data_IF_797825891399
#
_entry.id   IF_797825891399
#
_cell.length_a   1.000
_cell.length_b   1.000
_cell.length_c   1.000
_cell.angle_alpha   90.00
_cell.angle_beta   90.00
_cell.angle_gamma   90.00
#
_symmetry.space_group_name_H-M   'P 1'
#
loop_
_entity.id
_entity.type
_entity.pdbx_description
1 polymer ?
#
# COMPACT_ATOMS: atom_id res chain seq x y z
N UNK A 1 28.13 -6.68 -2.64
CA UNK A 1 28.36 -5.33 -3.07
C UNK A 1 28.44 -3.96 -2.39
N UNK A 2 29.20 -3.22 -2.14
CA UNK A 2 29.67 -2.40 -0.97
C UNK A 2 28.66 -1.44 -0.98
N UNK A 3 27.62 -1.38 0.35
CA UNK A 3 26.93 -0.49 0.68
C UNK A 3 26.82 0.82 0.54
N UNK A 4 26.98 1.73 -0.74
CA UNK A 4 27.39 3.48 -0.93
C UNK A 4 26.57 3.82 0.26
N UNK A 5 27.19 4.10 1.30
CA UNK A 5 26.50 5.05 2.73
C UNK A 5 26.15 6.55 1.32
N UNK A 6 24.67 6.78 1.39
CA UNK A 6 23.82 8.01 0.70
C UNK A 6 24.13 8.89 1.88
N UNK A 7 24.20 10.18 1.33
CA UNK A 7 23.39 10.82 2.05
C UNK A 7 22.54 11.04 2.85
N UNK A 8 22.13 10.82 4.32
CA UNK A 8 20.51 10.86 4.30
C UNK A 8 19.62 11.61 3.93
N UNK A 9 20.06 12.78 4.02
CA UNK A 9 19.22 13.65 3.29
C UNK A 9 18.81 13.64 1.66
N UNK A 10 19.36 13.22 0.75
CA UNK A 10 19.59 12.82 -0.39
C UNK A 10 18.42 11.65 -0.46
N UNK A 11 18.61 10.55 0.19
CA UNK A 11 18.05 9.35 0.69
C UNK A 11 16.15 9.36 0.79
N UNK A 12 16.59 10.24 1.90
CA UNK A 12 14.96 11.19 2.08
C UNK A 12 14.62 12.19 1.61
N UNK A 13 14.75 13.02 0.12
CA UNK A 13 14.71 13.53 -0.83
C UNK A 13 14.10 12.27 -1.87
N UNK A 14 14.28 11.56 -1.90
CA UNK A 14 14.33 10.35 -3.48
C UNK A 14 12.75 9.45 -2.20
N UNK A 15 12.96 9.32 -1.47
CA UNK A 15 11.96 8.41 -0.61
C UNK A 15 10.31 9.56 -0.87
N UNK A 16 10.94 10.68 -0.18
CA UNK A 16 9.40 11.50 0.36
C UNK A 16 9.62 12.39 -1.01
N UNK A 17 9.95 12.78 -1.58
CA UNK A 17 10.04 13.71 -2.90
C UNK A 17 8.92 13.62 -3.66
N UNK A 18 8.74 12.49 -4.54
CA UNK A 18 7.82 12.25 -5.40
C UNK A 18 6.64 12.78 -4.74
N UNK A 19 6.52 12.20 -3.27
CA UNK A 19 4.86 11.90 -2.68
C UNK A 19 4.70 13.50 -2.24
N UNK A 20 5.56 14.27 -1.92
CA UNK A 20 5.33 16.05 -1.74
C UNK A 20 5.50 16.75 -3.20
N UNK A 21 6.00 16.45 -4.10
CA UNK A 21 5.65 16.84 -5.54
C UNK A 21 3.95 16.27 -5.85
N UNK A 22 3.21 15.16 -5.42
CA UNK A 22 2.20 14.67 -5.90
C UNK A 22 1.40 15.38 -4.90
N UNK A 23 1.84 16.14 -3.78
CA UNK A 23 0.71 16.34 -2.78
C UNK A 23 0.66 17.66 -3.28
N UNK A 24 1.93 18.68 -3.46
CA UNK A 24 1.71 20.33 -4.06
C UNK A 24 1.00 20.17 -5.39
N UNK A 25 1.41 18.82 -6.55
CA UNK A 25 0.24 19.25 -7.54
C UNK A 25 -1.16 19.24 -7.75
N UNK A 26 -1.36 17.77 -6.48
CA UNK A 26 -2.64 17.63 -6.20
C UNK A 26 -2.95 18.93 -5.95
N UNK A 27 -2.83 19.65 -4.80
CA UNK A 27 -3.45 20.74 -4.08
C UNK A 27 -3.65 21.97 -5.09
N UNK A 28 -3.14 21.86 -6.03
CA UNK A 28 -2.94 23.22 -7.20
C UNK A 28 -3.91 23.34 -8.09
N UNK A 29 -3.84 21.90 -8.51
CA UNK A 29 -4.69 21.41 -9.76
C UNK A 29 -5.66 20.77 -9.91
N UNK A 30 -5.99 19.66 -8.81
CA UNK A 30 -6.94 19.05 -8.56
C UNK A 30 -8.76 19.64 -8.83
N UNK A 31 -8.57 20.31 -8.57
CA UNK A 31 -10.17 21.39 -9.24
C UNK A 31 -9.75 22.11 -10.48
N UNK A 32 -8.98 21.91 -11.40
CA UNK A 32 -8.92 22.39 -13.14
C UNK A 32 -8.73 21.32 -14.19
N UNK A 33 -9.14 21.77 -14.88
CA UNK A 33 -8.98 21.04 -16.50
C UNK A 33 -8.42 21.58 -17.05
N UNK A 34 -7.39 20.33 -17.51
CA UNK A 34 -6.26 21.02 -18.46
C UNK A 34 -6.64 20.20 -19.87
N UNK A 35 -6.48 20.95 -20.83
CA UNK A 35 -6.91 20.85 -22.53
C UNK A 35 -5.33 20.16 -23.17
N UNK A 36 -4.98 19.27 -22.87
CA UNK A 36 -4.02 18.56 -23.59
C UNK A 36 -4.57 18.39 -25.22
N UNK A 37 -3.93 18.85 -26.46
CA UNK A 37 -4.23 18.71 -27.77
C UNK A 37 -5.66 18.28 -28.05
N UNK A 38 -6.55 19.27 -27.46
CA UNK A 38 -8.27 19.27 -28.07
C UNK A 38 -8.68 18.05 -27.04
N UNK A 39 -8.16 17.25 -25.87
CA UNK A 39 -9.00 16.44 -25.06
C UNK A 39 -9.08 17.40 -23.72
N UNK A 40 -10.09 17.36 -22.79
CA UNK A 40 -9.85 17.99 -21.77
C UNK A 40 -9.79 16.67 -20.76
N UNK A 41 -8.64 16.98 -19.77
CA UNK A 41 -8.15 16.10 -18.62
C UNK A 41 -8.44 16.80 -17.27
N UNK A 42 -8.92 16.15 -16.64
CA UNK A 42 -8.91 16.52 -14.90
C UNK A 42 -7.72 16.73 -14.55
N UNK A 43 -7.45 18.26 -13.25
CA UNK A 43 -6.08 18.22 -13.10
C UNK A 43 -5.64 17.08 -12.51
N UNK A 44 -6.59 16.18 -11.35
CA UNK A 44 -5.66 15.14 -10.88
C UNK A 44 -5.57 13.79 -11.66
N UNK A 45 -6.26 13.53 -12.84
CA UNK A 45 -5.83 12.99 -13.73
C UNK A 45 -4.29 13.03 -14.37
N UNK A 46 -4.07 14.09 -14.69
CA UNK A 46 -2.60 14.82 -15.28
C UNK A 46 -1.39 14.56 -14.04
N UNK A 47 -1.89 15.13 -12.96
CA UNK A 47 -1.07 15.19 -11.97
C UNK A 47 -0.32 13.88 -11.60
N UNK A 48 -1.73 12.81 -11.44
CA UNK A 48 -1.53 11.23 -11.10
C UNK A 48 -0.14 10.73 -12.34
N UNK A 49 -0.89 10.88 -13.63
CA UNK A 49 -0.21 10.60 -14.55
C UNK A 49 1.40 11.05 -14.33
N UNK A 50 1.89 12.05 -14.33
CA UNK A 50 2.69 12.67 -14.09
C UNK A 50 3.81 11.80 -12.73
N UNK A 51 3.38 11.66 -11.43
CA UNK A 51 3.54 10.78 -10.46
C UNK A 51 4.09 9.62 -10.25
N UNK A 52 3.44 8.60 -11.43
CA UNK A 52 4.20 7.27 -11.47
C UNK A 52 5.42 7.26 -12.48
N UNK A 53 5.20 8.37 -13.41
CA UNK A 53 7.11 8.01 -13.80
C UNK A 53 7.98 8.22 -13.02
N UNK A 54 7.41 9.26 -12.35
CA UNK A 54 8.25 10.16 -11.16
C UNK A 54 8.53 9.05 -9.99
N UNK A 55 7.79 8.74 -9.68
CA UNK A 55 7.93 7.31 -8.40
C UNK A 55 9.10 6.77 -9.05
N UNK A 56 8.61 5.68 -10.38
CA UNK A 56 9.49 4.83 -10.79
C UNK A 56 11.23 5.76 -10.89
N UNK A 57 10.92 6.48 -11.51
CA UNK A 57 12.81 7.16 -11.48
C UNK A 57 13.36 7.26 -10.29
N UNK A 58 12.11 7.94 -9.36
CA UNK A 58 13.01 8.37 -8.25
C UNK A 58 13.42 6.78 -7.38
N UNK A 59 12.55 5.98 -7.20
CA UNK A 59 12.72 4.82 -6.73
C UNK A 59 13.99 3.91 -7.62
N UNK A 60 14.02 3.86 -9.13
CA UNK A 60 15.01 3.50 -10.21
C UNK A 60 16.35 4.32 -9.41
N UNK A 61 16.30 5.68 -9.40
CA UNK A 61 17.45 6.22 -9.07
C UNK A 61 18.47 5.50 -7.35
N UNK A 62 17.50 5.58 -6.70
CA UNK A 62 17.40 5.26 -5.28
C UNK A 62 18.17 3.81 -5.10
N UNK A 63 17.77 2.94 -6.34
CA UNK A 63 18.70 1.56 -6.47
C UNK A 63 19.19 1.51 -6.81
N UNK A 64 19.92 2.73 -7.70
CA UNK A 64 20.83 2.59 -8.41
C UNK A 64 22.34 3.08 -7.59
N UNK A 65 21.53 4.07 -6.56
CA UNK A 65 22.66 4.80 -6.12
C UNK A 65 23.07 3.76 -4.49
N UNK A 66 22.18 3.09 -3.84
CA UNK A 66 21.84 1.84 -3.02
C UNK A 66 22.61 0.40 -2.67
N UNK A 67 22.62 0.50 -4.18
CA UNK A 67 22.25 -0.96 -4.60
C UNK A 67 21.12 -2.03 -4.03
N UNK A 68 20.31 -1.82 -3.16
CA UNK A 68 19.20 -2.26 -2.39
C UNK A 68 17.87 -1.50 -2.19
N UNK A 69 16.70 -2.24 -2.35
CA UNK A 69 15.40 -1.92 -2.21
C UNK A 69 14.90 -2.42 -1.50
N UNK A 70 14.15 -1.82 -0.17
CA UNK A 70 13.48 -2.60 0.41
C UNK A 70 12.47 -3.15 -0.10
N UNK A 71 11.81 -4.22 0.61
CA UNK A 71 10.32 -5.13 -0.20
C UNK A 71 9.35 -4.26 -0.17
N UNK A 72 8.92 -3.59 1.09
CA UNK A 72 8.40 -2.54 0.73
C UNK A 72 7.83 -1.85 -0.04
N UNK A 73 8.87 -0.67 -0.01
CA UNK A 73 9.42 -0.22 -1.49
C UNK A 73 9.09 -0.54 -2.65
N UNK A 74 9.55 -1.79 -2.90
CA UNK A 74 8.99 -2.50 -4.45
C UNK A 74 7.37 -2.71 -4.17
N UNK A 75 7.04 -3.23 -3.33
CA UNK A 75 5.52 -3.45 -3.58
C UNK A 75 4.80 -2.46 -3.50
N UNK A 76 5.28 -1.03 -2.96
CA UNK A 76 4.58 0.08 -2.99
C UNK A 76 4.60 0.83 -4.54
N UNK A 77 6.36 0.52 -5.05
CA UNK A 77 5.56 0.80 -6.39
C UNK A 77 5.46 0.15 -7.27
N UNK A 78 5.57 -1.07 -7.73
CA UNK A 78 4.52 -2.02 -8.09
C UNK A 78 3.06 -1.52 -7.57
N UNK A 79 1.92 -1.68 -6.41
CA UNK A 79 0.78 -0.85 -6.54
C UNK A 79 0.73 0.15 -7.32
N UNK A 80 1.55 1.66 -7.22
CA UNK A 80 1.28 2.43 -7.72
C UNK A 80 1.29 2.51 -8.61
N UNK A 81 1.99 2.20 -9.80
CA UNK A 81 2.02 1.88 -10.98
C UNK A 81 0.89 0.83 -11.46
N UNK A 82 0.49 0.08 -11.02
CA UNK A 82 -0.70 -0.94 -11.64
C UNK A 82 -1.60 -0.36 -11.38
N UNK A 83 -2.25 0.02 -10.10
CA UNK A 83 -3.38 0.81 -9.84
C UNK A 83 -3.52 1.99 -10.00
N UNK A 84 -2.25 3.30 -10.08
CA UNK A 84 -2.35 4.60 -10.36
C UNK A 84 -2.42 4.46 -12.03
N UNK A 85 -1.99 3.23 -12.76
CA UNK A 85 -2.16 3.36 -13.64
C UNK A 85 -3.39 3.23 -14.19
N UNK A 86 -3.70 1.85 -13.67
CA UNK A 86 -5.28 1.74 -14.31
C UNK A 86 -6.63 2.46 -13.96
N UNK A 87 -5.89 3.55 -12.75
CA UNK A 87 -6.63 4.64 -12.50
C UNK A 87 -6.90 5.59 -13.94
N UNK A 88 -5.78 5.88 -14.47
CA UNK A 88 -5.36 6.60 -15.08
C UNK A 88 -6.06 6.63 -16.48
N UNK A 89 -6.28 4.84 -17.29
CA UNK A 89 -6.25 4.02 -17.83
C UNK A 89 -7.75 4.12 -18.19
N UNK A 90 -8.42 3.80 -16.73
CA UNK A 90 -10.12 3.39 -16.92
C UNK A 90 -10.91 4.62 -16.95
N UNK A 91 -10.34 5.82 -15.93
CA UNK A 91 -11.32 7.02 -15.46
C UNK A 91 -12.55 6.70 -15.01
N UNK A 92 -12.95 5.47 -14.60
CA UNK A 92 -14.17 4.97 -14.08
C UNK A 92 -14.89 5.28 -12.57
N UNK A 93 -15.45 6.02 -12.31
CA UNK A 93 -16.02 6.35 -10.81
C UNK A 93 -16.00 4.68 -9.91
N UNK A 94 -16.76 3.72 -10.58
CA UNK A 94 -17.24 2.12 -10.52
C UNK A 94 -15.49 1.65 -10.14
N UNK A 95 -14.57 1.74 -10.92
CA UNK A 95 -13.49 1.38 -10.51
C UNK A 95 -12.03 2.24 -9.37
N UNK A 96 -12.86 3.22 -8.84
CA UNK A 96 -12.75 3.71 -7.58
C UNK A 96 -13.35 3.04 -6.28
N UNK A 97 -14.13 2.25 -6.56
CA UNK A 97 -15.08 1.82 -5.44
C UNK A 97 -14.55 -0.02 -5.36
N UNK A 98 -13.92 -0.22 -6.47
CA UNK A 98 -13.75 -1.83 -6.89
C UNK A 98 -12.06 -1.98 -6.50
N UNK A 99 -11.60 -0.57 -6.58
CA UNK A 99 -10.16 -0.91 -6.10
C UNK A 99 -9.22 -1.16 -5.16
N UNK A 100 -10.05 -0.47 -3.85
CA UNK A 100 -9.93 -1.38 -2.38
C UNK A 100 -10.74 -2.84 -2.52
N UNK A 101 -11.28 -3.57 -3.03
CA UNK A 101 -11.34 -5.03 -3.32
C UNK A 101 -10.26 -6.02 -3.69
N UNK A 102 -9.76 -4.98 -5.03
CA UNK A 102 -8.67 -5.89 -5.75
C UNK A 102 -7.19 -5.57 -4.71
N UNK A 103 -7.48 -4.91 -4.22
CA UNK A 103 -5.85 -4.64 -3.26
C UNK A 103 -5.97 -5.24 -2.00
N UNK A 104 -6.96 -5.98 -1.90
CA UNK A 104 -7.12 -6.61 -0.54
C UNK A 104 -7.39 -7.96 -0.95
N UNK A 105 -8.02 -8.54 -1.84
CA UNK A 105 -7.80 -9.89 -2.91
C UNK A 105 -6.17 -10.32 -3.11
N UNK A 106 -5.51 -9.16 -3.50
CA UNK A 106 -4.27 -9.30 -3.88
C UNK A 106 -3.29 -9.34 -2.47
N UNK A 107 -3.58 -8.80 -1.46
CA UNK A 107 -2.78 -8.85 -0.27
C UNK A 107 -3.14 -10.48 0.47
N UNK A 108 -4.51 -10.58 0.70
CA UNK A 108 -5.00 -11.81 1.01
C UNK A 108 -4.59 -13.39 -0.07
N UNK A 109 -4.08 -13.25 -1.16
CA UNK A 109 -4.17 -14.36 -2.00
C UNK A 109 -2.22 -14.29 -1.90
N UNK A 110 -1.42 -13.14 -1.91
CA UNK A 110 0.09 -12.94 -1.95
C UNK A 110 0.31 -13.68 -0.73
N UNK A 111 -0.70 -13.23 0.43
CA UNK A 111 0.29 -13.86 2.19
C UNK A 111 -0.74 -15.60 2.32
N UNK A 112 -1.89 -15.67 1.55
CA UNK A 112 -2.08 -16.89 1.35
C UNK A 112 -1.65 -18.11 0.77
N UNK A 113 -0.99 -17.21 -0.47
CA UNK A 113 -0.01 -18.19 -0.75
C UNK A 113 1.34 -18.68 -0.30
N UNK A 114 2.15 -17.70 0.11
CA UNK A 114 3.23 -17.54 1.54
C UNK A 114 2.33 -18.73 2.32
N UNK A 115 1.55 -18.62 2.63
CA UNK A 115 0.76 -20.01 3.84
C UNK A 115 1.00 -21.57 3.46
N UNK A 116 0.33 -21.49 2.32
CA UNK A 116 0.77 -22.61 1.70
C UNK A 116 2.17 -22.78 1.32
N UNK A 117 3.18 -22.64 1.50
CA UNK A 117 4.40 -22.91 0.91
C UNK A 117 4.93 -22.96 2.29
N UNK A 118 4.41 -22.76 3.40
CA UNK A 118 5.08 -22.91 4.80
C UNK A 118 5.52 -21.31 5.39
N UNK A 119 5.73 -20.67 4.19
CA UNK A 119 6.42 -19.16 4.96
C UNK A 119 5.86 -17.78 5.55
N UNK A 120 5.77 -17.01 5.85
CA UNK A 120 4.92 -16.22 6.28
C UNK A 120 6.02 -14.97 5.46
N UNK A 121 5.03 -14.44 4.29
CA UNK A 121 5.51 -13.61 3.47
C UNK A 121 5.71 -12.19 4.14
N UNK A 122 4.62 -12.01 4.99
CA UNK A 122 4.62 -10.86 5.86
C UNK A 122 5.92 -10.82 6.86
N UNK A 123 6.28 -12.02 7.86
CA UNK A 123 7.72 -11.70 8.18
C UNK A 123 8.57 -11.32 7.02
N UNK A 124 8.44 -11.53 5.90
CA UNK A 124 9.57 -11.49 4.87
C UNK A 124 10.04 -9.69 4.86
N UNK A 125 8.33 -9.29 5.29
CA UNK A 125 8.52 -7.22 4.62
C UNK A 125 8.62 -6.99 6.04
N UNK A 126 8.41 -7.37 7.47
CA UNK A 126 8.19 -6.77 8.57
C UNK A 126 9.26 -7.29 9.27
N UNK A 127 9.61 -8.50 9.47
CA UNK A 127 10.79 -9.25 9.93
C UNK A 127 11.48 -8.32 10.96
N UNK A 128 12.40 -7.02 10.05
CA UNK A 128 12.81 -6.43 10.71
C UNK A 128 12.76 -5.03 11.71
N UNK A 129 11.39 -4.85 11.77
CA UNK A 129 10.71 -3.79 12.28
C UNK A 129 10.06 -4.48 13.90
N UNK A 130 9.57 -5.93 13.63
CA UNK A 130 9.13 -6.45 14.72
C UNK A 130 9.50 -8.19 15.11
N UNK A 131 10.65 -8.00 15.97
CA UNK A 131 11.24 -9.29 15.89
C UNK A 131 9.94 -10.20 16.82
N UNK A 132 9.74 -11.25 15.90
CA UNK A 132 9.06 -12.35 16.39
C UNK A 132 9.02 -13.61 16.50
N UNK A 133 8.53 -14.84 16.96
CA UNK A 133 8.97 -16.16 16.93
C UNK A 133 8.46 -16.54 15.88
N UNK A 134 8.76 -17.40 14.90
CA UNK A 134 8.55 -17.93 13.82
C UNK A 134 6.54 -18.33 13.79
N UNK A 135 6.28 -18.97 14.87
CA UNK A 135 5.08 -19.69 15.17
C UNK A 135 3.99 -18.50 15.08
N UNK A 136 4.73 -17.54 15.55
CA UNK A 136 3.55 -16.22 16.02
C UNK A 136 3.78 -15.66 14.54
N UNK A 137 4.99 -15.97 13.56
CA UNK A 137 4.90 -15.20 11.96
C UNK A 137 3.35 -15.38 11.23
N UNK A 138 3.64 -16.81 11.40
CA UNK A 138 2.51 -18.08 10.48
C UNK A 138 0.89 -17.92 10.85
N UNK A 139 0.81 -17.67 12.73
CA UNK A 139 -0.30 -17.17 12.66
C UNK A 139 -0.60 -15.84 12.71
N UNK A 140 -0.56 -15.01 12.75
CA UNK A 140 -0.24 -13.42 11.92
C UNK A 140 -0.94 -13.05 10.73
N UNK A 141 0.36 -13.80 9.89
CA UNK A 141 0.24 -14.00 8.65
C UNK A 141 -1.54 -14.43 7.78
N UNK A 142 -1.77 -15.67 8.47
CA UNK A 142 -3.40 -16.33 8.67
C UNK A 142 -4.01 -15.59 8.41
N UNK A 143 -4.37 -14.64 10.32
CA UNK A 143 -4.93 -14.00 10.98
C UNK A 143 -5.38 -12.69 9.48
N UNK A 144 -4.12 -11.93 9.36
CA UNK A 144 -3.92 -10.79 8.04
C UNK A 144 -4.22 -11.28 7.13
N UNK A 145 -4.34 -12.11 6.43
CA UNK A 145 -4.64 -12.72 5.26
C UNK A 145 -6.61 -13.16 5.06
N UNK A 146 -6.82 -13.88 5.90
CA UNK A 146 -8.26 -14.02 6.29
C UNK A 146 -8.98 -12.36 6.85
N UNK A 147 -8.52 -11.58 7.09
CA UNK A 147 -8.68 -9.84 7.27
C UNK A 147 -8.94 -9.70 5.93
N UNK A 148 -7.92 -9.50 5.07
CA UNK A 148 -8.00 -8.75 3.87
C UNK A 148 -8.76 -9.46 3.33
N UNK A 149 -9.22 -11.02 3.43
CA UNK A 149 -10.16 -11.62 2.28
C UNK A 149 -11.81 -11.06 2.82
N UNK A 150 -11.68 -10.90 4.44
CA UNK A 150 -12.94 -10.28 5.17
C UNK A 150 -13.37 -8.96 4.54
N UNK A 151 -12.26 -8.62 4.26
CA UNK A 151 -12.46 -6.64 3.88
C UNK A 151 -12.88 -6.56 2.46
N UNK A 152 -12.48 -7.55 1.50
CA UNK A 152 -12.28 -7.66 0.14
C UNK A 152 -14.27 -8.07 0.01
N UNK A 153 -14.83 -8.68 1.00
CA UNK A 153 -15.81 -9.31 1.01
C UNK A 153 -16.28 -8.22 1.27
N UNK A 154 -16.37 -7.83 2.30
CA UNK A 154 -17.11 -6.76 2.99
C UNK A 154 -17.39 -5.25 2.41
N UNK A 155 -15.71 -4.97 1.35
CA UNK A 155 -16.13 -3.96 0.74
C UNK A 155 -17.15 -4.25 -0.80
N UNK A 156 -16.78 -5.15 -1.12
CA UNK A 156 -17.84 -5.93 -2.35
C UNK A 156 -19.49 -6.00 -1.99
N UNK A 157 -19.53 -6.09 -1.33
CA UNK A 157 -20.91 -6.17 -0.53
C UNK A 157 -21.22 -4.93 -0.83
N UNK A 158 -21.03 -3.89 0.20
CA UNK A 158 -21.00 -2.47 0.56
C UNK A 158 -21.26 -1.97 -1.16
N UNK A 159 -20.30 -1.87 -1.66
CA UNK A 159 -20.09 -0.65 -2.74
C UNK A 159 -21.46 -1.43 -3.62
N UNK A 160 -21.91 -2.59 -4.09
CA UNK A 160 -22.70 -2.93 -4.71
C UNK A 160 -23.92 -3.13 -4.30
N UNK A 161 -23.85 -2.70 -2.78
CA UNK A 161 -25.62 -3.24 -2.37
C UNK A 161 -26.02 -1.97 -1.29
N UNK A 162 -25.16 -1.25 -1.55
CA UNK A 162 -25.49 0.47 -0.57
C UNK A 162 -25.31 1.49 -1.41
N UNK A 163 -25.74 2.77 -0.35
CA UNK A 163 -25.55 4.21 -1.40
C UNK A 163 -24.04 4.20 -1.45
N UNK A 164 -23.50 5.26 -2.23
CA UNK A 164 -22.13 5.97 -2.42
C UNK A 164 -22.15 6.31 -1.37
N UNK A 165 -22.94 7.12 -0.67
CA UNK A 165 -22.62 7.65 0.99
C UNK A 165 -22.34 6.78 2.25
N UNK A 166 -22.89 5.66 2.33
CA UNK A 166 -22.78 4.53 3.41
C UNK A 166 -21.62 3.90 2.40
N UNK A 167 -21.04 3.90 1.43
CA UNK A 167 -19.67 3.18 1.15
C UNK A 167 -18.37 4.61 1.69
N UNK A 168 -18.64 4.97 1.12
CA UNK A 168 -17.86 6.50 1.70
C UNK A 168 -17.39 6.11 3.57
N UNK A 169 -18.77 6.57 4.47
CA UNK A 169 -18.77 6.27 5.57
C UNK A 169 -18.01 4.84 6.17
N UNK A 170 -18.48 4.08 5.57
CA UNK A 170 -17.38 2.54 5.70
C UNK A 170 -16.08 2.53 5.66
N UNK A 171 -16.05 3.36 4.81
CA UNK A 171 -14.68 3.68 4.42
C UNK A 171 -13.96 4.18 5.07
N UNK A 172 -14.28 5.33 5.44
CA UNK A 172 -13.68 6.20 6.62
C UNK A 172 -13.66 5.95 8.18
N UNK A 173 -15.24 5.59 8.52
CA UNK A 173 -14.86 5.17 9.74
C UNK A 173 -15.37 3.21 10.45
N UNK A 174 -15.61 2.30 9.59
CA UNK A 174 -15.90 1.40 9.46
C UNK A 174 -14.65 0.70 9.12
N UNK A 175 -13.75 0.80 7.84
CA UNK A 175 -12.85 0.54 7.55
C UNK A 175 -11.65 0.70 8.82
N UNK A 176 -11.38 2.07 9.61
CA UNK A 176 -10.65 2.56 10.36
C UNK A 176 -11.68 1.50 11.48
N UNK A 177 -12.56 1.47 12.24
CA UNK A 177 -12.95 0.75 13.47
C UNK A 177 -12.38 -0.89 13.41
N UNK A 178 -12.89 -0.93 12.50
CA UNK A 178 -12.17 -2.72 12.16
C UNK A 178 -10.83 -3.32 12.09
N UNK A 179 -9.84 -2.13 11.33
CA UNK A 179 -8.37 -1.97 11.74
C UNK A 179 -8.00 -1.83 13.09
N UNK A 180 -8.90 -0.82 13.88
CA UNK A 180 -8.46 -0.91 15.20
C UNK A 180 -8.76 -1.99 16.00
N UNK A 181 -9.86 -2.73 15.49
CA UNK A 181 -10.23 -3.57 16.61
C UNK A 181 -9.21 -5.24 16.51
N UNK A 182 -8.86 -5.32 14.87
CA UNK A 182 -8.21 -6.32 14.32
C UNK A 182 -6.88 -6.13 15.07
N UNK A 183 -6.16 -5.14 14.88
CA UNK A 183 -4.90 -5.20 15.83
C UNK A 183 -5.06 -5.27 17.26
N UNK A 184 -5.86 -4.72 18.02
CA UNK A 184 -5.94 -4.83 19.41
C UNK A 184 -6.19 -6.05 19.76
N UNK A 185 -6.90 -7.33 18.63
CA UNK A 185 -6.61 -8.81 18.69
C UNK A 185 -5.79 -9.16 18.82
N UNK A 186 -5.14 -8.73 18.08
CA UNK A 186 -3.20 -9.11 17.79
C UNK A 186 -2.36 -9.57 18.90
N UNK A 187 -3.16 -8.24 19.88
CA UNK A 187 -1.74 -7.62 21.09
C UNK A 187 -1.47 -8.60 21.98
N UNK A 188 -2.53 -9.81 22.61
CA UNK A 188 -1.99 -11.14 23.05
C UNK A 188 -1.01 -12.05 22.29
N UNK A 189 -1.03 -12.05 20.94
CA UNK A 189 -0.48 -12.65 20.18
C UNK A 189 0.80 -11.94 19.96
N UNK A 190 0.82 -10.83 20.05
CA UNK A 190 2.24 -10.14 19.98
C UNK A 190 3.33 -10.26 21.55
N UNK A 191 2.32 -10.50 22.39
CA UNK A 191 3.07 -10.30 23.78
C UNK A 191 3.30 -11.89 23.97
N UNK A 192 2.77 -12.56 23.08
CA UNK A 192 3.39 -14.11 23.64
C UNK A 192 4.13 -14.71 22.35
N UNK A 193 4.43 -14.07 21.53
CA UNK A 193 5.49 -14.47 20.54
C UNK A 193 6.53 -13.19 19.99
N UNK A 194 6.36 -12.26 20.77
CA UNK A 194 7.28 -10.87 20.38
C UNK A 194 8.73 -11.66 21.15
N UNK A 195 9.89 -11.05 20.67
CA UNK A 195 11.08 -10.97 21.24
C UNK A 195 11.83 -9.79 21.69
N UNK A 196 11.77 -10.10 23.29
CA UNK A 196 12.36 -8.63 23.72
C UNK A 196 13.95 -8.32 22.73
N UNK A 197 14.36 -7.25 22.60
CA UNK A 197 15.29 -6.85 22.27
C UNK A 197 16.21 -6.79 22.86
N UNK A 198 16.40 -6.84 24.42
CA UNK A 198 17.21 -6.88 25.65
C UNK A 198 18.19 -7.79 25.29
N UNK A 199 17.92 -9.32 24.95
CA UNK A 199 19.03 -10.54 25.37
C UNK A 199 19.48 -10.88 23.79
N UNK A 200 20.18 -9.95 23.61
CA UNK A 200 21.10 -10.06 22.45
C UNK A 200 22.58 -9.52 22.99
#
# INVERSE_FOLDING_TARGET
MAERKLNGGLKAALEYGPILAFFIGYLQLKDQVISIAGTDYSGFLVVTALFIPLMVLTTGLLWALTGSLSRMQLATVVLVVVFGGLSVWLQDERFFKMKPTMIYLLFAGVLGFGLMRGQSYLRSVMGETLPMRDEGWMILTKRIALFFLALAITNEVIWRSLSTDAWVNFKTFGLTAAMFAFFLSQGRLLQTYGIEKDKV
#
